data_IF_843962198689
#
_entry.id   IF_843962198689
#
_cell.length_a   1.000
_cell.length_b   1.000
_cell.length_c   1.000
_cell.angle_alpha   90.00
_cell.angle_beta   90.00
_cell.angle_gamma   90.00
#
_symmetry.space_group_name_H-M   'P 1'
#
loop_
_entity.id
_entity.type
_entity.pdbx_description
1 polymer ?
#
# COMPACT_ATOMS: atom_id res chain seq x y z
N UNK A 1 10.94 -4.40 15.76
CA UNK A 1 10.78 -5.34 14.47
C UNK A 1 9.34 -5.52 13.79
N UNK A 2 8.78 -6.56 14.32
CA UNK A 2 7.23 -7.37 14.84
C UNK A 2 6.26 -6.76 14.95
N UNK A 3 6.43 -5.61 15.50
CA UNK A 3 5.37 -4.53 15.90
C UNK A 3 5.17 -3.17 14.45
N UNK A 4 6.30 -3.59 14.34
CA UNK A 4 6.68 -2.28 12.73
C UNK A 4 5.89 -3.13 11.81
N UNK A 5 6.44 -4.31 11.39
CA UNK A 5 6.27 -5.17 10.62
C UNK A 5 4.59 -5.32 10.31
N UNK A 6 3.82 -5.54 11.56
CA UNK A 6 2.44 -5.65 11.58
C UNK A 6 2.11 -3.95 11.43
N UNK A 7 2.52 -2.95 11.44
CA UNK A 7 1.80 -1.85 11.35
C UNK A 7 1.77 -1.79 9.81
N UNK A 8 2.96 -1.55 9.16
CA UNK A 8 3.25 -1.75 7.90
C UNK A 8 2.26 -2.67 7.11
N UNK A 9 2.11 -3.65 7.22
CA UNK A 9 0.58 -4.86 6.64
C UNK A 9 -0.41 -4.14 6.96
N UNK A 10 -0.47 -3.66 8.18
CA UNK A 10 -1.87 -3.30 8.85
C UNK A 10 -2.60 -2.02 7.56
N UNK A 11 -1.35 -1.27 7.82
CA UNK A 11 -1.35 -0.13 6.43
C UNK A 11 -1.96 -0.45 5.21
N UNK A 12 -1.07 -1.22 4.94
CA UNK A 12 -1.12 -1.62 3.17
C UNK A 12 -2.55 -2.27 2.92
N UNK A 13 -2.86 -3.02 4.24
CA UNK A 13 -3.84 -4.05 3.77
C UNK A 13 -5.14 -4.23 4.15
N UNK A 14 -5.00 -3.00 5.66
CA UNK A 14 -6.72 -3.38 6.28
C UNK A 14 -6.97 -1.70 6.01
N UNK A 15 -5.97 -0.47 6.25
CA UNK A 15 -6.26 0.58 5.87
C UNK A 15 -6.27 1.16 3.76
N UNK A 16 -5.48 1.08 3.39
CA UNK A 16 -5.27 1.37 2.32
C UNK A 16 -5.80 0.26 1.29
N UNK A 17 -5.52 -0.83 1.41
CA UNK A 17 -6.84 -1.39 0.09
C UNK A 17 -7.92 -1.83 0.61
N UNK A 18 -8.29 -2.14 2.19
CA UNK A 18 -9.27 -2.51 2.35
C UNK A 18 -10.36 -1.23 2.61
N UNK A 19 -9.79 -0.51 3.44
CA UNK A 19 -10.79 0.56 3.78
C UNK A 19 -10.79 1.84 2.85
N UNK A 20 -9.76 2.15 2.51
CA UNK A 20 -9.74 3.36 2.01
C UNK A 20 -9.77 3.37 0.25
N UNK A 21 -9.69 2.73 -0.42
CA UNK A 21 -9.65 1.73 -1.68
C UNK A 21 -11.02 0.71 -1.47
N UNK A 22 -11.36 -0.14 -1.44
CA UNK A 22 -12.17 -1.14 -1.87
C UNK A 22 -13.68 -0.58 -1.34
N UNK A 23 -13.27 0.22 0.44
CA UNK A 23 -15.04 0.02 0.73
C UNK A 23 -15.91 0.77 -0.14
N UNK A 24 -14.57 2.27 -0.52
CA UNK A 24 -15.20 3.26 -1.71
C UNK A 24 -15.58 2.91 -3.36
N UNK A 25 -14.82 2.05 -3.56
CA UNK A 25 -14.74 1.16 -4.75
C UNK A 25 -16.56 0.43 -5.06
N UNK A 26 -16.37 -0.52 -3.65
CA UNK A 26 -17.65 -1.46 -3.99
C UNK A 26 -18.74 -0.58 -3.29
N UNK A 27 -18.63 0.23 -3.02
CA UNK A 27 -20.28 1.38 -2.62
C UNK A 27 -20.49 2.07 -3.78
N UNK A 28 -19.27 2.87 -4.38
CA UNK A 28 -19.25 4.35 -5.49
C UNK A 28 -19.88 4.97 -4.72
N UNK A 29 -20.13 5.21 -3.44
CA UNK A 29 -20.02 6.25 -2.62
C UNK A 29 -18.93 7.04 -2.36
N UNK A 30 -19.67 8.46 -2.31
CA UNK A 30 -18.48 9.31 -2.33
C UNK A 30 -18.57 9.69 -0.50
N UNK A 31 -19.34 9.11 0.43
CA UNK A 31 -19.21 8.97 1.72
C UNK A 31 -18.17 8.24 2.00
N UNK A 32 -18.15 7.11 1.30
CA UNK A 32 -17.12 5.84 1.80
C UNK A 32 -15.58 6.39 1.27
N UNK A 33 -15.91 7.20 0.53
CA UNK A 33 -14.41 7.91 0.02
C UNK A 33 -13.67 8.68 1.14
N UNK A 34 -12.44 8.32 1.36
CA UNK A 34 -11.56 9.11 2.40
C UNK A 34 -11.29 10.20 1.80
N UNK A 35 -11.15 11.59 2.74
CA UNK A 35 -11.13 12.45 2.22
C UNK A 35 -11.71 13.48 1.12
N UNK A 36 -13.26 13.11 1.16
CA UNK A 36 -13.95 13.19 0.51
C UNK A 36 -14.59 14.72 0.49
N UNK A 37 -13.93 15.33 1.44
CA UNK A 37 -14.79 17.32 1.31
C UNK A 37 -13.55 17.94 1.08
N UNK A 38 -12.25 17.16 0.89
CA UNK A 38 -11.44 17.82 0.41
C UNK A 38 -10.59 17.81 -0.82
N UNK A 39 -11.51 16.26 -1.20
CA UNK A 39 -10.63 15.96 -3.49
C UNK A 39 -9.03 15.65 -2.54
N UNK A 40 -8.96 15.30 -1.15
CA UNK A 40 -7.30 14.99 -1.09
C UNK A 40 -6.85 13.26 -0.91
N UNK A 41 -7.69 12.49 -1.38
CA UNK A 41 -7.95 10.80 -1.09
C UNK A 41 -6.20 10.23 -1.67
N UNK A 42 -6.09 10.93 -3.16
CA UNK A 42 -4.88 10.07 -3.60
C UNK A 42 -3.67 10.69 -2.70
N UNK A 43 -3.87 12.03 -2.17
CA UNK A 43 -2.29 12.25 -1.66
C UNK A 43 -1.81 11.69 -0.70
N UNK A 44 -3.53 11.57 0.74
CA UNK A 44 -3.19 10.92 1.82
C UNK A 44 -2.86 9.14 1.44
N UNK A 45 -3.56 8.84 0.72
CA UNK A 45 -3.14 7.20 0.08
C UNK A 45 -1.48 7.51 -0.51
N UNK A 46 -0.85 8.16 -1.05
CA UNK A 46 0.82 8.06 -1.37
C UNK A 46 1.33 8.42 -0.31
N UNK A 47 1.04 9.41 0.71
CA UNK A 47 1.71 9.31 2.20
C UNK A 47 1.46 8.53 2.61
N UNK A 48 0.16 7.42 2.91
CA UNK A 48 0.21 6.19 3.77
C UNK A 48 1.16 5.14 3.07
N UNK A 49 1.72 4.95 1.83
CA UNK A 49 2.38 4.44 1.50
C UNK A 49 3.43 4.67 1.53
N UNK A 50 4.08 5.89 1.21
CA UNK A 50 5.59 6.69 1.48
C UNK A 50 5.87 6.37 3.18
N UNK A 51 5.08 6.51 3.70
CA UNK A 51 5.10 6.15 5.27
C UNK A 51 5.58 4.58 5.17
N UNK A 52 5.05 3.63 4.82
CA UNK A 52 5.77 2.09 4.70
C UNK A 52 6.58 1.75 4.12
N UNK A 53 7.17 2.85 2.75
CA UNK A 53 8.37 2.81 2.00
C UNK A 53 9.81 3.24 3.03
N UNK A 54 8.92 4.16 3.64
CA UNK A 54 10.56 5.11 4.70
C UNK A 54 10.90 3.72 5.98
N UNK A 55 9.66 2.93 6.18
CA UNK A 55 9.94 1.93 7.25
C UNK A 55 10.70 0.85 6.91
N UNK A 56 10.25 0.92 5.90
CA UNK A 56 10.99 -0.46 5.44
C UNK A 56 12.23 -0.28 4.83
N UNK A 57 12.91 1.05 4.10
CA UNK A 57 14.23 1.72 3.85
C UNK A 57 15.12 1.63 4.62
N UNK A 58 13.88 2.06 5.99
CA UNK A 58 15.09 3.16 7.11
C UNK A 58 15.86 4.26 6.24
N UNK A 59 14.82 5.17 5.65
CA UNK A 59 15.47 6.32 4.94
C UNK A 59 14.13 7.41 5.41
N UNK A 60 14.18 8.25 5.48
CA UNK A 60 13.39 9.67 5.37
C UNK A 60 13.53 10.18 4.58
N UNK A 61 13.10 10.27 3.45
CA UNK A 61 13.76 11.10 1.96
C UNK A 61 14.93 10.85 1.85
N UNK A 62 15.93 11.58 1.28
CA UNK A 62 16.66 10.59 1.00
C UNK A 62 17.78 10.97 1.95
N UNK A 63 17.87 10.65 2.75
CA UNK A 63 18.75 10.47 4.39
C UNK A 63 18.61 9.13 4.93
N UNK A 64 19.68 8.19 4.61
CA UNK A 64 20.00 7.03 5.25
C UNK A 64 20.08 6.80 6.67
N UNK A 65 18.97 6.16 7.67
CA UNK A 65 18.57 6.19 9.15
C UNK A 65 19.37 4.87 9.52
N UNK A 66 20.21 3.82 8.44
CA UNK A 66 21.11 3.13 9.23
C UNK A 66 20.35 1.59 9.02
N UNK A 67 20.57 0.79 9.22
CA UNK A 67 19.95 -0.90 8.89
C UNK A 67 18.71 -1.06 8.60
N UNK A 68 18.26 -1.31 7.17
CA UNK A 68 16.88 -1.36 7.12
C UNK A 68 16.41 -3.13 7.16
N UNK A 69 14.83 -3.16 6.70
CA UNK A 69 13.94 -4.42 6.46
C UNK A 69 14.70 -4.67 5.35
N UNK A 70 14.85 -3.80 4.60
CA UNK A 70 15.28 -3.80 2.75
C UNK A 70 16.65 -4.85 2.89
N UNK A 71 17.94 -4.30 3.70
CA UNK A 71 18.99 -5.02 3.84
C UNK A 71 18.93 -6.39 4.55
N UNK A 72 18.12 -6.72 5.80
CA UNK A 72 17.68 -7.88 6.01
C UNK A 72 17.33 -8.65 4.99
N UNK A 73 16.52 -8.19 4.10
CA UNK A 73 15.81 -9.41 3.31
C UNK A 73 16.97 -9.36 2.07
N UNK A 74 17.39 -8.28 1.78
CA UNK A 74 18.79 -8.73 0.27
C UNK A 74 19.87 -9.24 0.69
N UNK A 75 20.14 -9.56 2.70
CA UNK A 75 21.28 -10.89 3.09
C UNK A 75 20.17 -11.86 3.05
N UNK A 76 19.13 -12.28 3.23
CA UNK A 76 18.77 -13.25 3.34
C UNK A 76 17.97 -13.72 2.64
N UNK A 77 17.36 -13.18 1.79
CA UNK A 77 15.61 -13.81 0.66
C UNK A 77 15.97 -12.51 -0.27
N UNK A 78 16.86 -12.35 -1.58
CA UNK A 78 16.73 -11.05 -2.21
C UNK A 78 16.07 -11.01 -3.13
N UNK A 79 15.26 -12.19 -3.63
CA UNK A 79 13.23 -11.81 -4.00
C UNK A 79 12.48 -11.35 -3.44
N UNK A 80 13.20 -11.64 -2.27
CA UNK A 80 11.74 -11.12 -1.12
C UNK A 80 11.65 -9.36 -0.91
N UNK A 81 12.79 -9.00 -0.76
CA UNK A 81 13.06 -7.93 -1.08
C UNK A 81 12.98 -7.07 -2.68
N UNK A 82 13.18 -8.18 -3.59
CA UNK A 82 12.82 -7.17 -4.31
C UNK A 82 11.37 -6.92 -4.80
N UNK A 83 10.34 -8.41 -4.53
CA UNK A 83 9.03 -7.98 -4.52
C UNK A 83 8.33 -7.03 -3.60
N UNK A 84 8.97 -6.92 -2.30
CA UNK A 84 8.31 -5.89 -1.64
C UNK A 84 8.79 -3.98 -2.19
N UNK A 85 9.81 -4.35 -3.02
CA UNK A 85 10.21 -2.92 -3.47
C UNK A 85 9.15 -2.73 -4.54
N UNK A 86 9.05 -4.03 -5.35
CA UNK A 86 8.27 -3.90 -6.49
C UNK A 86 6.77 -3.51 -6.39
N UNK A 87 6.20 -3.93 -4.99
CA UNK A 87 4.67 -4.10 -4.98
C UNK A 87 4.58 -2.28 -4.34
N UNK A 88 5.72 -1.75 -3.69
CA UNK A 88 5.55 -0.58 -3.37
C UNK A 88 5.68 0.40 -4.74
N UNK A 89 6.50 0.20 -5.15
CA UNK A 89 6.44 0.80 -6.70
C UNK A 89 5.14 0.77 -7.75
N UNK A 90 4.96 -0.10 -7.94
CA UNK A 90 3.51 -0.49 -8.31
C UNK A 90 2.11 -0.04 -7.84
N UNK A 91 2.16 0.22 -6.29
CA UNK A 91 0.78 0.96 -5.50
C UNK A 91 1.09 2.50 -5.72
N UNK A 92 2.65 3.04 -5.53
CA UNK A 92 2.92 4.36 -5.78
C UNK A 92 2.77 4.73 -7.02
N UNK A 93 2.84 4.32 -8.26
CA UNK A 93 2.32 4.46 -9.34
C UNK A 93 1.13 4.13 -10.08
N UNK A 94 0.14 3.21 -9.29
CA UNK A 94 -0.96 3.09 -9.57
C UNK A 94 -1.92 4.30 -9.29
N UNK A 95 -1.52 4.82 -7.99
CA UNK A 95 -2.01 6.01 -7.49
C UNK A 95 -1.68 7.09 -7.93
N UNK A 96 -0.62 7.35 -8.56
CA UNK A 96 -0.33 8.94 -9.14
C UNK A 96 -0.79 8.73 -10.63
N UNK A 97 -1.33 7.63 -11.45
CA UNK A 97 -1.83 7.31 -12.48
C UNK A 97 -3.10 7.54 -12.03
N UNK A 98 -3.81 7.67 -11.48
CA UNK A 98 -5.43 7.97 -11.23
C UNK A 98 -5.29 9.84 -11.20
N UNK A 99 -5.88 10.31 -12.28
CA UNK A 99 -5.56 11.46 -13.10
C UNK A 99 -6.92 12.40 -12.83
N UNK A 100 -7.99 12.11 -12.71
CA UNK A 100 -9.64 12.07 -11.36
C UNK A 100 -9.64 12.43 -10.44
N UNK A 101 -10.65 13.29 -9.96
CA UNK A 101 -11.07 12.84 -8.60
C UNK A 101 -11.95 11.65 -8.59
N UNK A 102 -10.98 10.91 -7.18
CA UNK A 102 -11.24 9.91 -6.96
C UNK A 102 -13.13 10.14 -6.83
N UNK A 103 -13.70 10.73 -6.00
CA UNK A 103 -15.76 11.07 -6.41
C UNK A 103 -15.93 10.75 -7.96
N UNK A 104 -15.11 11.34 -8.81
CA UNK A 104 -15.30 10.84 -10.32
C UNK A 104 -15.26 9.37 -10.91
N UNK A 105 -14.50 9.03 -10.04
CA UNK A 105 -14.18 7.48 -10.47
C UNK A 105 -15.23 6.74 -10.18
N UNK A 106 -15.76 7.04 -9.23
CA UNK A 106 -16.77 6.25 -8.06
C UNK A 106 -17.88 6.34 -9.09
N UNK A 107 -18.01 7.29 -9.92
CA UNK A 107 -19.34 7.39 -10.52
C UNK A 107 -19.54 6.69 -12.00
N UNK A 108 -18.44 6.15 -12.41
CA UNK A 108 -18.25 5.16 -13.37
C UNK A 108 -18.70 3.90 -13.35
N UNK A 109 -18.81 3.30 -14.69
CA UNK A 109 -19.08 1.99 -14.45
C UNK A 109 -18.13 1.28 -13.90
N UNK A 110 -17.86 0.46 -13.41
CA UNK A 110 -16.75 -1.10 -12.62
C UNK A 110 -15.65 -0.84 -13.78
N UNK A 111 -16.72 -1.63 -15.14
CA UNK A 111 -15.32 -1.90 -16.18
C UNK A 111 -15.04 -0.65 -16.91
N UNK A 112 -15.14 0.64 -16.11
CA UNK A 112 -14.14 2.01 -17.26
C UNK A 112 -12.52 1.69 -16.69
N UNK A 113 -12.35 2.51 -17.53
CA UNK A 113 -10.26 2.28 -16.95
C UNK A 113 -10.04 2.73 -15.90
N UNK A 114 -10.41 4.13 -15.25
CA UNK A 114 -10.24 4.37 -14.67
C UNK A 114 -10.54 3.84 -12.63
N UNK A 115 -11.81 3.01 -13.11
CA UNK A 115 -12.25 2.18 -12.15
C UNK A 115 -11.05 1.03 -12.17
N UNK A 116 -10.82 0.27 -13.29
CA UNK A 116 -9.94 -0.90 -13.11
C UNK A 116 -8.77 -0.77 -12.96
N UNK A 117 -8.42 0.98 -12.99
CA UNK A 117 -7.11 1.52 -12.54
C UNK A 117 -6.65 1.56 -10.85
N UNK A 118 -7.76 2.17 -10.10
CA UNK A 118 -8.18 2.29 -8.58
C UNK A 118 -7.95 1.18 -8.27
N UNK A 119 -9.02 -0.25 -8.94
CA UNK A 119 -8.67 -1.55 -8.60
C UNK A 119 -7.44 -2.16 -8.34
N UNK A 120 -6.69 -1.63 -9.41
CA UNK A 120 -5.58 -2.48 -9.76
C UNK A 120 -4.17 -1.75 -8.90
N UNK A 121 -4.62 -0.39 -8.23
CA UNK A 121 -3.68 0.16 -7.40
C UNK A 121 -3.96 -0.48 -5.93
N UNK A 122 -5.18 -0.82 -5.67
CA UNK A 122 -5.92 -1.49 -4.60
C UNK A 122 -5.08 -2.68 -4.10
N UNK A 123 -5.01 -3.54 -5.30
CA UNK A 123 -4.52 -5.02 -5.05
C UNK A 123 -2.69 -4.86 -5.31
N UNK A 124 -2.40 -3.64 -5.90
CA UNK A 124 -1.33 -3.58 -5.59
C UNK A 124 -0.51 -3.24 -4.17
N UNK A 125 -1.39 -2.65 -3.17
CA UNK A 125 -1.49 -2.29 -1.78
C UNK A 125 -1.56 -3.52 -1.31
N UNK A 126 -2.15 -4.56 -1.35
CA UNK A 126 -2.51 -5.70 -0.70
C UNK A 126 -1.34 -6.84 -0.90
N UNK A 127 -0.84 -6.48 -2.26
CA UNK A 127 0.82 -7.25 -2.28
C UNK A 127 1.66 -6.75 -1.77
N UNK A 128 1.60 -5.61 -0.79
CA UNK A 128 2.65 -4.93 -0.08
C UNK A 128 2.55 -5.73 1.14
N UNK A 129 1.20 -6.31 1.60
CA UNK A 129 1.17 -7.14 2.87
C UNK A 129 1.58 -8.29 2.52
N UNK A 130 1.36 -8.55 1.42
CA UNK A 130 2.04 -10.14 1.48
C UNK A 130 3.00 -10.15 1.15
N UNK A 131 4.22 -9.47 1.57
CA UNK A 131 5.66 -9.60 0.86
C UNK A 131 5.83 -9.04 2.08
N UNK A 132 5.38 -8.07 3.35
CA UNK A 132 5.66 -8.07 4.56
C UNK A 132 5.36 -9.33 5.23
N UNK A 133 4.28 -9.75 4.99
CA UNK A 133 3.78 -11.16 6.15
C UNK A 133 5.14 -12.32 5.21
N UNK A 134 5.02 -12.51 4.14
CA UNK A 134 6.54 -13.29 4.08
C UNK A 134 8.21 -12.90 4.33
N UNK A 135 8.27 -11.65 4.59
CA UNK A 135 9.38 -10.70 5.37
C UNK A 135 9.34 -11.98 6.56
N UNK A 136 8.66 -11.04 7.21
CA UNK A 136 8.21 -11.39 8.83
C UNK A 136 8.36 -13.04 9.16
N UNK A 137 7.95 -13.88 8.16
CA UNK A 137 8.09 -15.05 8.26
C UNK A 137 9.80 -15.91 7.36
N UNK A 138 10.18 -15.34 6.64
CA UNK A 138 11.43 -15.11 6.34
C UNK A 138 12.61 -14.51 8.05
N UNK A 139 12.44 -13.96 8.40
CA UNK A 139 12.68 -13.54 9.91
C UNK A 139 12.58 -14.26 10.89
N UNK A 140 11.77 -15.02 10.79
CA UNK A 140 11.10 -15.68 12.21
C UNK A 140 10.13 -15.17 12.75
N UNK A 141 9.41 -13.77 12.28
CA UNK A 141 8.69 -13.52 12.93
C UNK A 141 7.37 -13.70 12.65
N UNK A 142 6.46 -13.96 13.70
CA UNK A 142 5.01 -14.37 13.70
C UNK A 142 4.45 -13.16 13.79
N UNK A 143 3.57 -12.48 12.91
CA UNK A 143 2.78 -11.80 12.77
C UNK A 143 1.53 -12.22 11.68
N UNK A 144 0.36 -11.54 12.67
CA UNK A 144 -1.14 -12.04 12.10
C UNK A 144 -1.62 -10.89 11.20
N UNK A 145 -2.18 -10.92 10.08
CA UNK A 145 -3.15 -10.34 9.30
C UNK A 145 -4.13 -10.47 8.47
N UNK A 146 -5.06 -9.90 9.17
CA UNK A 146 -6.20 -10.51 8.35
C UNK A 146 -6.54 -10.55 6.71
N UNK A 147 -6.92 -11.50 5.76
CA UNK A 147 -7.24 -10.99 4.51
C UNK A 147 -6.08 -11.49 3.70
N UNK A 148 -4.54 -11.79 4.53
CA UNK A 148 -3.68 -12.08 3.96
C UNK A 148 -2.50 -13.36 4.39
#
# INVERSE_FOLDING_TARGET
LGRGLHGAASLATIEVYGERLSVALDSGSQEDEHSCFSDNTVADLLSDVEGIEFFVSARYEDAPLGASVLDLLRWRKPSLAARLEDSIAATRAGLLAIDERFDQILLQPADSPARLQAEAAAEAARQIAVALKAAAEELGINIVIPGV
#
